data_IF_336454626970
#
_entry.id   IF_336454626970
#
_cell.length_a   1.000
_cell.length_b   1.000
_cell.length_c   1.000
_cell.angle_alpha   90.00
_cell.angle_beta   90.00
_cell.angle_gamma   90.00
#
_symmetry.space_group_name_H-M   'P 1'
#
loop_
_entity.id
_entity.type
_entity.pdbx_description
1 polymer ?
#
# COMPACT_ATOMS: atom_id res chain seq x y z
N UNK A 1 -9.79 46.99 -7.87
CA UNK A 1 -8.82 46.47 -6.90
C UNK A 1 -9.84 45.24 -6.14
N UNK A 2 -10.62 45.54 -4.80
CA UNK A 2 -11.17 44.64 -4.19
C UNK A 2 -11.63 43.43 -5.20
N UNK A 3 -12.34 43.38 -6.11
CA UNK A 3 -12.94 42.64 -7.17
C UNK A 3 -11.60 41.87 -7.84
N UNK A 4 -10.50 42.63 -8.14
CA UNK A 4 -9.65 41.60 -8.41
C UNK A 4 -9.05 40.52 -7.67
N UNK A 5 -8.36 40.78 -6.31
CA UNK A 5 -7.96 39.99 -5.59
C UNK A 5 -9.13 38.83 -4.56
N UNK A 6 -10.23 39.19 -5.20
CA UNK A 6 -11.24 38.02 -5.02
C UNK A 6 -11.33 36.99 -5.79
N UNK A 7 -11.63 37.79 -6.92
CA UNK A 7 -11.02 36.80 -8.02
C UNK A 7 -9.54 35.91 -8.19
N UNK A 8 -8.38 36.43 -7.83
CA UNK A 8 -6.98 35.50 -7.83
C UNK A 8 -7.26 34.83 -6.38
N UNK A 9 -8.24 34.79 -5.43
CA UNK A 9 -8.25 34.01 -4.46
C UNK A 9 -9.35 32.98 -4.67
N UNK A 10 -10.69 33.37 -5.78
CA UNK A 10 -11.02 31.63 -5.85
C UNK A 10 -10.06 30.74 -7.14
N UNK A 11 -9.39 31.33 -7.79
CA UNK A 11 -8.57 30.71 -8.87
C UNK A 11 -7.87 30.16 -8.35
N UNK A 12 -7.61 30.76 -6.85
CA UNK A 12 -5.84 29.90 -6.24
C UNK A 12 -6.51 28.77 -5.37
N UNK A 13 -7.59 28.85 -4.98
CA UNK A 13 -8.11 27.73 -4.13
C UNK A 13 -8.78 26.99 -5.35
N UNK A 14 -9.36 27.48 -6.40
CA UNK A 14 -9.94 26.18 -7.20
C UNK A 14 -8.73 25.13 -7.57
N UNK A 15 -7.56 26.19 -7.73
CA UNK A 15 -6.09 24.98 -8.00
C UNK A 15 -5.64 24.14 -7.17
N UNK A 16 -5.49 24.97 -5.90
CA UNK A 16 -5.79 23.49 -4.88
C UNK A 16 -6.26 22.46 -4.86
N UNK A 17 -7.58 23.03 -5.43
CA UNK A 17 -8.80 21.96 -4.52
C UNK A 17 -8.37 20.56 -6.00
N UNK A 18 -7.62 21.26 -7.00
CA UNK A 18 -7.75 20.35 -8.43
C UNK A 18 -6.35 19.34 -8.65
N UNK A 19 -5.75 19.31 -7.27
CA UNK A 19 -4.54 18.62 -7.02
C UNK A 19 -5.02 17.04 -7.14
N UNK A 20 -4.63 16.04 -7.84
CA UNK A 20 -4.92 14.70 -7.38
C UNK A 20 -4.20 14.56 -6.05
N UNK A 21 -4.42 13.77 -5.35
CA UNK A 21 -3.86 13.17 -4.10
C UNK A 21 -3.15 11.77 -4.32
N UNK A 22 -2.29 11.93 -3.98
CA UNK A 22 -1.29 10.12 -4.02
C UNK A 22 -1.90 9.09 -3.74
N UNK A 23 -1.68 7.90 -4.47
CA UNK A 23 -2.77 7.07 -4.17
C UNK A 23 -2.03 5.75 -3.91
N UNK A 24 -1.69 5.36 -2.29
CA UNK A 24 -1.07 4.16 -1.43
C UNK A 24 -2.06 2.87 -1.67
N UNK A 25 -1.06 2.25 -2.22
CA UNK A 25 -1.67 0.40 -2.14
C UNK A 25 -1.40 0.02 -0.67
N UNK A 26 -2.11 -0.90 -0.19
CA UNK A 26 -1.95 -1.19 1.31
C UNK A 26 -2.17 -3.34 0.91
N UNK A 27 -1.76 -4.01 1.49
CA UNK A 27 -1.73 -5.31 1.26
C UNK A 27 -2.42 -5.97 2.27
N UNK A 28 -2.43 -5.52 3.50
CA UNK A 28 -2.81 -6.24 4.49
C UNK A 28 -3.85 -5.12 5.37
N UNK A 29 -4.62 -5.12 6.14
CA UNK A 29 -5.71 -4.23 6.86
C UNK A 29 -4.78 -3.91 8.22
N UNK A 30 -3.83 -4.33 8.90
CA UNK A 30 -2.77 -3.29 9.27
C UNK A 30 -2.18 -2.29 9.11
N UNK A 31 -1.55 -2.84 7.69
CA UNK A 31 -1.10 -1.61 6.85
C UNK A 31 -2.30 -0.39 6.43
N UNK A 32 -3.47 -0.88 6.69
CA UNK A 32 -4.45 0.70 6.32
C UNK A 32 -4.27 1.18 7.46
N UNK A 33 -4.47 0.77 8.36
CA UNK A 33 -4.27 1.65 9.32
C UNK A 33 -2.87 2.57 9.71
N UNK A 34 -2.18 2.20 9.38
CA UNK A 34 -0.98 2.43 9.88
C UNK A 34 -1.02 3.73 8.57
N UNK A 35 -1.20 3.47 6.98
CA UNK A 35 -0.56 4.31 6.22
C UNK A 35 -1.98 5.83 6.27
N UNK A 36 -2.85 5.10 6.72
CA UNK A 36 -4.14 5.90 6.55
C UNK A 36 -3.77 6.84 8.00
N UNK A 37 -3.24 6.77 9.12
CA UNK A 37 -3.00 7.44 10.41
C UNK A 37 -1.81 8.34 9.79
N UNK A 38 -1.25 8.25 9.36
CA UNK A 38 0.41 8.62 8.39
C UNK A 38 0.04 9.73 7.69
N UNK A 39 -1.13 9.74 6.68
CA UNK A 39 -0.90 10.48 5.26
C UNK A 39 -2.36 11.44 5.57
N UNK A 40 -3.47 11.56 6.57
CA UNK A 40 -4.99 11.29 6.46
C UNK A 40 -5.13 11.59 5.57
N UNK A 41 -5.57 13.68 4.54
CA UNK A 41 -6.07 13.67 3.83
C UNK A 41 -5.33 14.15 2.55
N UNK A 42 -3.89 13.95 2.92
CA UNK A 42 -2.64 14.01 1.47
C UNK A 42 -2.84 13.17 0.88
N UNK A 43 -3.22 11.65 1.08
CA UNK A 43 -3.44 10.92 0.17
C UNK A 43 -4.47 10.13 0.22
N UNK A 44 -4.43 8.96 -1.14
CA UNK A 44 -6.01 8.06 -1.10
C UNK A 44 -5.27 6.51 -0.52
N UNK A 45 -6.04 5.99 0.27
CA UNK A 45 -5.26 4.43 0.84
C UNK A 45 -6.23 3.33 0.49
N UNK A 46 -5.15 2.54 -0.72
CA UNK A 46 -6.69 1.68 -1.48
C UNK A 46 -5.93 0.22 -0.97
N UNK A 47 -6.91 -0.57 -0.66
CA UNK A 47 -6.45 -1.82 -0.31
C UNK A 47 -6.20 -2.71 -1.98
N UNK A 48 -5.10 -3.32 -2.07
CA UNK A 48 -4.80 -3.95 -2.83
C UNK A 48 -5.87 -5.14 -3.73
N UNK A 49 -6.08 -6.06 -2.45
CA UNK A 49 -7.11 -6.48 -2.70
C UNK A 49 -8.04 -6.44 -1.62
N UNK A 50 -9.26 -6.89 -1.98
CA UNK A 50 -10.59 -6.64 -1.29
C UNK A 50 -10.45 -7.78 -0.04
N UNK A 51 -11.29 -6.81 0.49
CA UNK A 51 -11.61 -7.32 2.09
C UNK A 51 -11.93 -8.49 2.68
N UNK A 52 -12.61 -9.10 1.81
CA UNK A 52 -13.52 -10.78 1.67
C UNK A 52 -12.09 -11.55 1.56
N UNK A 53 -10.95 -11.35 1.24
CA UNK A 53 -9.85 -12.22 0.57
C UNK A 53 -8.26 -12.19 1.45
N UNK A 54 -8.67 -11.38 2.26
CA UNK A 54 -7.58 -11.34 3.51
C UNK A 54 -6.85 -12.25 4.63
N UNK A 55 -7.28 -13.84 3.69
CA UNK A 55 -6.32 -14.70 4.06
C UNK A 55 -5.48 -14.83 3.39
N UNK A 56 -4.44 -14.02 3.44
CA UNK A 56 -3.03 -14.13 2.60
C UNK A 56 -2.49 -15.16 2.30
N UNK A 57 -2.84 -16.31 3.24
CA UNK A 57 -2.08 -17.46 3.25
C UNK A 57 -2.84 -18.68 1.91
N UNK A 58 -3.77 -18.05 1.63
CA UNK A 58 -4.66 -18.86 0.83
C UNK A 58 -5.05 -18.11 -0.40
N UNK A 59 -4.54 -16.83 -0.33
CA UNK A 59 -5.31 -15.71 -1.27
C UNK A 59 -4.37 -15.84 -2.78
N UNK A 60 -5.52 -16.31 -3.66
CA UNK A 60 -4.83 -15.89 -5.25
C UNK A 60 -5.31 -14.67 -6.21
N UNK A 61 -4.38 -14.00 -6.62
CA UNK A 61 -4.54 -12.95 -7.31
C UNK A 61 -5.10 -13.35 -8.59
N UNK A 62 -6.43 -11.58 -8.96
CA UNK A 62 -7.10 -11.74 -9.87
C UNK A 62 -6.78 -10.57 -10.74
N UNK A 63 -7.55 -10.53 -12.02
CA UNK A 63 -7.63 -9.70 -12.88
C UNK A 63 -7.84 -8.04 -12.38
N UNK A 64 -8.70 -8.12 -11.25
CA UNK A 64 -9.22 -6.61 -11.04
C UNK A 64 -7.89 -6.58 -9.57
N UNK A 65 -7.01 -7.04 -8.92
CA UNK A 65 -6.06 -6.30 -8.65
C UNK A 65 -4.86 -5.64 -9.10
N UNK A 66 -4.44 -6.68 -10.61
CA UNK A 66 -3.65 -6.18 -11.10
C UNK A 66 -3.71 -4.39 -11.79
N UNK A 67 -5.20 -4.73 -12.08
CA UNK A 67 -5.93 -3.11 -12.36
C UNK A 67 -5.72 -2.23 -11.48
N UNK A 68 -5.64 -2.73 -9.99
CA UNK A 68 -5.74 -1.75 -9.33
C UNK A 68 -4.70 -1.35 -8.67
N UNK A 69 -3.46 -2.71 -8.42
CA UNK A 69 -1.92 -2.09 -8.66
C UNK A 69 -1.22 -1.46 -9.89
N UNK A 70 -2.33 -1.38 -10.72
CA UNK A 70 -1.50 -0.84 -12.14
C UNK A 70 -1.95 1.23 -11.42
N UNK A 71 -3.43 1.51 -10.43
CA UNK A 71 -3.61 2.71 -10.69
C UNK A 71 -3.00 3.28 -9.28
N UNK A 72 -2.33 2.72 -8.74
CA UNK A 72 -1.53 3.34 -7.56
C UNK A 72 -0.07 3.80 -7.30
N UNK A 73 0.67 4.76 -7.22
CA UNK A 73 2.09 5.48 -7.25
C UNK A 73 2.57 4.83 -6.37
N UNK A 74 2.01 4.07 -5.13
CA UNK A 74 3.04 2.96 -4.37
C UNK A 74 2.49 2.01 -3.52
N UNK A 75 2.61 0.96 -3.24
CA UNK A 75 2.08 -0.34 -2.16
C UNK A 75 3.04 -0.19 -0.79
N UNK A 76 3.01 -0.12 0.07
CA UNK A 76 3.31 -0.93 0.81
C UNK A 76 2.91 -1.79 1.31
N UNK A 77 4.27 -2.69 1.24
CA UNK A 77 4.01 -4.40 1.66
C UNK A 77 4.67 -4.63 3.23
N UNK A 78 3.94 -5.77 3.63
CA UNK A 78 4.88 -6.85 4.93
C UNK A 78 6.61 -6.60 4.39
N UNK A 79 6.46 -7.85 3.09
CA UNK A 79 7.77 -7.86 2.51
C UNK A 79 8.89 -8.96 3.13
N UNK A 80 8.24 -10.00 4.46
CA UNK A 80 8.24 -10.76 5.21
C UNK A 80 7.83 -12.39 5.10
N UNK A 81 7.12 -11.62 4.21
CA UNK A 81 6.56 -13.73 3.60
C UNK A 81 5.05 -13.47 3.96
N UNK A 82 4.33 -12.36 4.18
CA UNK A 82 2.74 -12.62 4.98
C UNK A 82 2.01 -12.19 3.75
N UNK A 83 2.18 -11.45 2.94
CA UNK A 83 1.97 -11.17 1.53
C UNK A 83 2.39 -11.25 0.35
N UNK A 84 2.90 -12.66 0.06
CA UNK A 84 4.16 -12.64 -1.24
C UNK A 84 3.47 -12.90 -2.64
N UNK A 85 1.99 -12.72 -2.29
CA UNK A 85 0.84 -12.90 -3.21
C UNK A 85 0.84 -11.59 -4.23
N UNK A 86 1.40 -10.59 -3.56
CA UNK A 86 1.68 -9.29 -3.79
C UNK A 86 2.34 -8.89 -5.02
N UNK A 87 3.64 -9.61 -5.08
CA UNK A 87 4.88 -9.98 -5.96
C UNK A 87 4.20 -10.37 -7.55
N UNK A 88 3.59 -11.59 -7.14
CA UNK A 88 2.90 -11.59 -8.49
C UNK A 88 1.96 -10.84 -9.28
N UNK A 89 1.03 -10.07 -8.79
CA UNK A 89 0.42 -9.23 -8.95
C UNK A 89 1.09 -8.12 -9.85
N UNK A 90 2.05 -7.22 -8.75
CA UNK A 90 3.02 -6.44 -9.50
C UNK A 90 3.62 -6.86 -10.61
N UNK A 91 3.85 -8.13 -10.94
CA UNK A 91 5.36 -8.42 -11.81
C UNK A 91 4.10 -8.40 -13.22
N UNK A 92 2.98 -8.63 -13.07
CA UNK A 92 1.68 -8.28 -14.29
C UNK A 92 1.56 -7.32 -14.70
N UNK A 93 2.09 -6.21 -13.88
CA UNK A 93 1.90 -4.68 -14.10
C UNK A 93 2.59 -4.28 -15.13
N UNK A 94 1.90 -3.37 -16.26
CA UNK A 94 2.87 -3.40 -17.13
C UNK A 94 4.41 -2.32 -16.39
N UNK A 95 5.61 -2.64 -16.51
CA UNK A 95 6.73 -2.28 -16.74
C UNK A 95 6.65 -0.24 -16.53
N UNK A 96 5.78 0.52 -17.30
CA UNK A 96 5.68 1.93 -17.13
C UNK A 96 4.57 2.37 -16.40
N UNK A 97 3.64 1.43 -15.52
CA UNK A 97 2.58 1.77 -15.09
C UNK A 97 3.00 0.70 -13.07
N UNK A 98 4.37 0.44 -13.03
CA UNK A 98 4.88 -0.21 -11.92
C UNK A 98 4.89 0.94 -10.06
N UNK A 99 4.16 0.61 -9.54
CA UNK A 99 4.22 1.10 -8.16
C UNK A 99 5.17 1.31 -7.74
N UNK A 100 5.94 1.98 -6.90
CA UNK A 100 7.29 2.42 -5.77
C UNK A 100 6.89 1.25 -4.93
N UNK A 101 7.60 0.25 -4.65
CA UNK A 101 7.48 -0.95 -3.32
C UNK A 101 8.01 -0.50 -1.90
N UNK A 102 7.13 -0.48 -1.18
CA UNK A 102 7.80 0.00 0.37
C UNK A 102 7.67 -1.46 1.43
N UNK A 103 8.77 -1.64 1.65
CA UNK A 103 8.77 -2.80 2.80
C UNK A 103 9.14 -2.47 3.94
N UNK A 104 8.10 -2.37 4.69
CA UNK A 104 7.76 -1.45 6.24
C UNK A 104 8.14 -2.41 7.53
N UNK A 105 8.47 -3.63 6.66
CA UNK A 105 9.42 -4.36 7.75
C UNK A 105 11.23 -4.49 7.60
N UNK A 106 11.24 -3.82 6.77
CA UNK A 106 12.64 -3.37 6.16
C UNK A 106 14.03 -3.18 7.82
N UNK A 107 13.88 -2.28 8.51
CA UNK A 107 14.27 -1.98 10.07
C UNK A 107 13.53 -2.61 10.75
N UNK A 108 13.17 -3.31 10.77
CA UNK A 108 12.29 -4.77 12.15
C UNK A 108 12.97 -5.15 12.26
N UNK A 109 13.78 -5.93 13.72
CA UNK A 109 14.22 -6.97 14.10
C UNK A 109 13.00 -7.64 14.40
N UNK A 110 13.43 -9.07 13.21
CA UNK A 110 12.55 -10.07 13.12
C UNK A 110 12.90 -11.49 13.75
N UNK A 111 11.92 -12.06 14.15
CA UNK A 111 12.06 -13.20 15.41
C UNK A 111 11.67 -14.92 14.58
N UNK A 112 12.40 -15.95 14.71
CA UNK A 112 12.17 -17.08 14.00
C UNK A 112 10.80 -17.55 14.82
N UNK A 113 10.46 -18.37 13.71
CA UNK A 113 9.22 -19.25 14.33
C UNK A 113 9.76 -20.20 15.05
N UNK A 114 8.71 -20.62 16.49
CA UNK A 114 8.83 -21.46 17.18
C UNK A 114 8.81 -22.90 16.85
N UNK A 115 9.51 -23.60 16.89
CA UNK A 115 9.24 -25.20 16.64
C UNK A 115 9.48 -25.42 14.79
N UNK A 116 10.60 -24.66 14.14
CA UNK A 116 11.12 -25.29 12.70
C UNK A 116 11.93 -25.93 12.98
N UNK A 117 12.59 -27.29 12.67
CA UNK A 117 12.70 -28.28 12.71
C UNK A 117 14.11 -28.70 12.15
N UNK A 118 14.44 -28.04 11.08
CA UNK A 118 15.70 -27.22 10.28
C UNK A 118 16.25 -26.37 10.32
N UNK A 119 17.00 -26.60 10.13
CA UNK A 119 18.26 -25.40 9.79
C UNK A 119 18.39 -24.13 9.31
N UNK A 120 16.90 -24.23 8.55
CA UNK A 120 16.60 -22.52 8.07
C UNK A 120 15.46 -22.39 9.07
N UNK A 121 15.94 -21.15 9.72
CA UNK A 121 15.28 -20.36 10.49
C UNK A 121 14.13 -19.86 9.34
N UNK A 122 12.76 -19.90 9.77
CA UNK A 122 11.60 -19.01 8.83
C UNK A 122 11.47 -18.03 9.77
N UNK A 123 10.96 -17.04 9.62
CA UNK A 123 11.02 -15.82 10.20
C UNK A 123 9.72 -15.58 10.26
N UNK A 124 9.50 -14.91 11.61
CA UNK A 124 7.55 -14.83 11.71
C UNK A 124 7.56 -13.53 11.31
N UNK A 125 6.20 -13.61 10.17
CA UNK A 125 5.83 -12.73 9.27
C UNK A 125 4.51 -11.80 9.97
N UNK A 126 4.44 -11.95 11.05
CA UNK A 126 3.40 -11.27 11.66
C UNK A 126 3.55 -10.04 12.75
N UNK A 127 4.17 -9.26 12.00
CA UNK A 127 5.22 -8.30 13.03
C UNK A 127 4.25 -7.29 13.63
N UNK A 128 3.08 -7.24 12.62
CA UNK A 128 2.25 -6.35 12.69
C UNK A 128 0.95 -6.23 13.93
N UNK A 129 1.28 -7.57 14.95
CA UNK A 129 0.64 -8.03 16.23
C UNK A 129 1.78 -7.78 17.39
N UNK A 130 2.82 -8.21 17.15
CA UNK A 130 4.05 -8.26 18.10
C UNK A 130 4.04 -6.87 18.74
#
# INVERSE_FOLDING_TARGET
MKRLIFMLFLIFNALLLGQEKLKIGITLLPYYSFVANIVKDRAEVIPIVKAESFDSHTYQPKVEDIERASKVDAIVVNGIGHDEFIYKIIDAVDKNKKPIIINANKDVPLMPVAGTLNDEKIMDSHTFIK
#
